data_IF_356460527042
#
_entry.id   IF_356460527042
#
_cell.length_a   1.000
_cell.length_b   1.000
_cell.length_c   1.000
_cell.angle_alpha   90.00
_cell.angle_beta   90.00
_cell.angle_gamma   90.00
#
_symmetry.space_group_name_H-M   'P 1'
#
loop_
_entity.id
_entity.type
_entity.pdbx_description
1 polymer ?
#
# COMPACT_ATOMS: atom_id res chain seq x y z
N UNK A 1 9.73 44.40 -33.06
CA UNK A 1 10.10 44.24 -31.20
C UNK A 1 8.55 42.42 -31.19
N UNK A 2 9.41 41.51 -31.22
CA UNK A 2 9.29 40.04 -31.75
C UNK A 2 8.56 39.64 -30.19
N UNK A 3 7.30 39.82 -29.80
CA UNK A 3 6.95 38.65 -28.57
C UNK A 3 6.85 37.05 -29.47
N UNK A 4 7.86 36.61 -28.38
CA UNK A 4 7.81 34.88 -28.45
C UNK A 4 7.10 34.96 -27.59
N UNK A 5 5.78 34.29 -28.41
CA UNK A 5 5.12 33.20 -27.67
C UNK A 5 5.35 32.12 -27.33
N UNK A 6 5.86 31.18 -26.60
CA UNK A 6 6.17 29.77 -26.17
C UNK A 6 4.79 29.19 -25.60
N UNK A 7 4.55 28.02 -26.60
CA UNK A 7 3.21 27.38 -26.47
C UNK A 7 3.90 26.32 -25.05
N UNK A 8 3.31 26.62 -23.84
CA UNK A 8 3.09 25.98 -22.80
C UNK A 8 2.55 24.52 -23.63
N UNK A 9 3.00 23.65 -23.79
CA UNK A 9 3.04 22.03 -24.27
C UNK A 9 3.02 21.08 -23.42
N UNK A 10 2.12 21.28 -22.14
CA UNK A 10 1.74 20.43 -21.00
C UNK A 10 0.83 19.51 -21.34
N UNK A 11 0.29 19.05 -22.36
CA UNK A 11 -0.64 17.56 -22.51
C UNK A 11 -0.08 16.43 -21.77
N UNK A 12 -0.19 16.81 -20.40
CA UNK A 12 -0.28 15.57 -19.39
C UNK A 12 -1.40 14.92 -19.10
N UNK A 13 -1.53 14.30 -20.17
CA UNK A 13 -3.23 13.64 -19.88
C UNK A 13 -2.44 12.22 -19.14
N UNK A 14 -2.95 12.76 -17.96
CA UNK A 14 -2.59 11.83 -16.89
C UNK A 14 -3.26 10.87 -16.70
N UNK A 15 -2.93 9.62 -17.22
CA UNK A 15 -3.51 8.61 -17.41
C UNK A 15 -3.05 7.85 -15.73
N UNK A 16 -3.82 7.72 -14.77
CA UNK A 16 -3.36 6.96 -13.34
C UNK A 16 -2.77 5.69 -13.83
N UNK A 17 -1.59 5.89 -13.29
CA UNK A 17 -0.48 5.06 -13.64
C UNK A 17 -0.56 4.30 -12.05
N UNK A 18 -1.20 3.23 -11.85
CA UNK A 18 -1.03 2.37 -10.50
C UNK A 18 -0.08 2.41 -9.69
N UNK A 19 -0.01 2.18 -7.99
CA UNK A 19 1.50 1.93 -7.74
C UNK A 19 2.15 0.97 -7.87
N UNK A 20 0.89 -0.28 -8.23
CA UNK A 20 2.00 -1.49 -8.58
C UNK A 20 2.94 -1.76 -10.11
N UNK A 21 1.94 -1.09 -10.62
CA UNK A 21 2.72 -0.36 -12.64
C UNK A 21 3.72 0.29 -12.48
N UNK A 22 4.22 1.51 -11.26
CA UNK A 22 4.86 2.46 -11.57
C UNK A 22 5.95 1.38 -10.34
N UNK A 23 5.65 0.26 -9.66
CA UNK A 23 7.05 -0.25 -9.02
C UNK A 23 7.92 -1.09 -10.21
N UNK A 24 6.72 -2.08 -10.93
CA UNK A 24 7.01 -2.83 -12.34
C UNK A 24 7.82 -2.37 -13.14
N UNK A 25 7.55 -0.81 -13.03
CA UNK A 25 8.89 -0.02 -14.49
C UNK A 25 9.70 0.52 -13.26
N UNK A 26 10.07 -0.26 -12.07
CA UNK A 26 11.41 0.10 -11.63
C UNK A 26 11.57 1.52 -10.73
N UNK A 27 10.16 2.01 -10.35
CA UNK A 27 9.93 3.63 -9.60
C UNK A 27 10.39 3.33 -7.99
N UNK A 28 11.30 4.09 -7.81
CA UNK A 28 12.17 4.35 -6.67
C UNK A 28 11.30 4.58 -5.64
N UNK A 29 10.39 5.66 -5.77
CA UNK A 29 9.73 6.29 -5.28
C UNK A 29 8.09 5.51 -4.91
N UNK A 30 7.86 4.87 -5.96
CA UNK A 30 6.72 3.99 -5.95
C UNK A 30 6.77 2.50 -5.07
N UNK A 31 8.05 2.32 -4.68
CA UNK A 31 8.73 1.14 -4.08
C UNK A 31 8.25 1.75 -2.72
N UNK A 32 8.91 3.21 -1.95
CA UNK A 32 9.44 3.67 -0.97
C UNK A 32 7.65 3.63 -0.57
N UNK A 33 6.63 3.57 -1.55
CA UNK A 33 5.40 3.85 -1.19
C UNK A 33 4.81 2.36 -0.99
N UNK A 34 4.83 1.65 -1.56
CA UNK A 34 4.64 0.56 -1.67
C UNK A 34 4.98 -0.19 0.23
N UNK A 35 6.31 -0.03 0.32
CA UNK A 35 7.04 -0.51 1.31
C UNK A 35 6.17 0.63 2.47
N UNK A 36 5.67 1.65 2.58
CA UNK A 36 5.15 2.46 3.31
C UNK A 36 3.63 2.28 3.87
N UNK A 37 3.23 1.68 2.53
CA UNK A 37 2.05 1.33 2.68
C UNK A 37 1.66 0.04 3.27
N UNK A 38 2.74 -1.19 2.92
CA UNK A 38 2.50 -2.60 3.60
C UNK A 38 3.16 -2.45 4.63
N UNK A 39 3.92 -2.66 4.87
CA UNK A 39 5.05 -2.44 5.77
C UNK A 39 4.42 -2.81 7.13
N UNK A 40 3.88 -2.39 8.11
CA UNK A 40 2.89 -2.03 9.17
C UNK A 40 1.98 -3.47 8.93
N UNK A 41 1.37 -3.53 8.08
CA UNK A 41 0.66 -4.60 7.62
C UNK A 41 1.61 -6.24 7.36
N UNK A 42 2.29 -6.34 6.83
CA UNK A 42 3.49 -7.44 6.58
C UNK A 42 3.93 -7.47 8.91
N UNK A 43 4.33 -6.40 9.57
CA UNK A 43 4.74 -6.43 10.40
C UNK A 43 4.20 -7.23 11.57
N UNK A 44 2.71 -6.70 10.99
CA UNK A 44 1.26 -7.45 12.03
C UNK A 44 1.30 -8.89 11.79
N UNK A 45 1.25 -9.37 10.84
CA UNK A 45 1.08 -10.41 10.07
C UNK A 45 2.40 -11.25 10.69
N UNK A 46 3.34 -10.88 11.02
CA UNK A 46 4.59 -11.77 11.48
C UNK A 46 4.66 -11.68 12.55
N UNK A 47 4.12 -10.54 13.36
CA UNK A 47 3.89 -10.50 14.86
C UNK A 47 2.86 -11.73 15.84
N UNK A 48 1.73 -11.40 14.45
CA UNK A 48 0.41 -12.34 15.16
C UNK A 48 0.83 -13.86 14.46
N UNK A 49 1.79 -14.07 14.00
CA UNK A 49 2.49 -15.34 13.85
C UNK A 49 3.60 -16.19 15.38
N UNK A 50 3.39 -15.12 16.19
CA UNK A 50 4.55 -15.19 17.30
C UNK A 50 5.88 -15.26 17.16
N UNK A 51 6.47 -14.42 16.50
CA UNK A 51 7.67 -13.92 16.08
C UNK A 51 7.83 -12.81 16.77
N UNK A 52 9.67 -12.68 17.53
CA UNK A 52 9.69 -11.46 18.20
C UNK A 52 9.23 -10.57 17.59
N UNK A 53 9.60 -8.95 17.77
CA UNK A 53 10.03 -7.91 17.05
C UNK A 53 10.85 -7.65 15.82
N UNK A 54 12.04 -8.21 16.12
CA UNK A 54 13.35 -8.14 16.10
C UNK A 54 13.97 -9.40 14.70
N UNK A 55 12.58 -10.30 14.72
CA UNK A 55 12.42 -11.51 13.74
C UNK A 55 11.55 -11.14 13.02
N UNK A 56 10.18 -10.60 13.70
CA UNK A 56 9.29 -9.73 12.47
C UNK A 56 9.70 -8.88 11.48
N UNK A 57 11.04 -7.90 12.39
CA UNK A 57 11.81 -6.72 10.91
C UNK A 57 12.42 -7.68 9.91
N UNK A 58 12.97 -8.75 10.59
CA UNK A 58 14.19 -9.46 9.49
C UNK A 58 13.19 -10.40 8.58
N UNK A 59 12.19 -10.41 9.12
CA UNK A 59 11.42 -11.50 7.92
C UNK A 59 10.58 -10.43 6.98
N UNK A 60 10.12 -9.31 7.52
CA UNK A 60 9.69 -8.15 6.66
C UNK A 60 10.12 -7.44 5.70
N UNK A 61 11.58 -7.68 5.64
CA UNK A 61 12.41 -7.26 4.89
C UNK A 61 13.03 -8.47 3.94
N UNK A 62 12.60 -9.76 4.36
CA UNK A 62 12.88 -10.80 3.64
C UNK A 62 11.64 -11.24 2.42
N UNK A 63 10.56 -10.32 2.91
CA UNK A 63 9.10 -10.34 2.28
C UNK A 63 9.14 -9.46 1.16
N UNK A 64 9.75 -8.31 1.71
CA UNK A 64 9.80 -7.40 0.77
C UNK A 64 10.95 -7.37 -0.35
N UNK A 65 12.08 -8.02 -0.07
CA UNK A 65 12.83 -8.40 -1.29
C UNK A 65 12.50 -9.71 -2.13
N UNK A 66 11.37 -10.22 -1.20
CA UNK A 66 10.70 -11.45 -2.52
C UNK A 66 9.67 -10.93 -3.22
N UNK A 67 8.66 -10.14 -3.06
CA UNK A 67 8.02 -9.06 -3.36
C UNK A 67 8.83 -8.30 -4.50
N UNK A 68 9.80 -7.63 -4.29
CA UNK A 68 10.40 -7.06 -5.80
C UNK A 68 10.60 -8.13 -6.80
N UNK A 69 11.21 -9.10 -6.25
CA UNK A 69 11.96 -9.77 -7.38
C UNK A 69 10.94 -10.66 -7.75
N UNK A 70 9.50 -11.08 -7.69
CA UNK A 70 8.05 -11.66 -7.89
C UNK A 70 7.12 -11.16 -8.46
N UNK A 71 6.94 -9.49 -7.75
CA UNK A 71 5.97 -8.50 -8.63
C UNK A 71 5.97 -8.87 -10.24
N UNK A 72 7.11 -8.82 -10.99
CA UNK A 72 6.69 -8.39 -12.14
C UNK A 72 5.94 -9.64 -13.11
N UNK A 73 5.75 -10.74 -12.14
CA UNK A 73 5.19 -11.99 -12.46
C UNK A 73 3.78 -11.75 -11.84
N UNK A 74 3.84 -11.54 -11.20
CA UNK A 74 2.25 -11.12 -10.30
C UNK A 74 1.16 -10.34 -11.36
N UNK A 75 0.09 -11.52 -11.32
CA UNK A 75 -1.14 -11.30 -12.32
C UNK A 75 -2.51 -11.66 -11.62
N UNK A 76 -3.72 -10.23 -11.78
CA UNK A 76 -4.86 -10.45 -10.87
C UNK A 76 -5.65 -10.86 -12.15
N UNK A 77 -5.15 -12.34 -12.22
CA UNK A 77 -6.15 -12.95 -12.79
C UNK A 77 -7.54 -14.25 -12.42
N UNK A 78 -7.63 -13.88 -11.56
CA UNK A 78 -9.11 -14.56 -11.09
C UNK A 78 -9.10 -13.54 -10.15
N UNK A 79 -10.83 -13.86 -9.92
CA UNK A 79 -11.73 -13.24 -9.23
C UNK A 79 -11.48 -13.37 -7.78
N UNK A 80 -11.59 -12.02 -7.14
CA UNK A 80 -10.78 -11.92 -5.70
C UNK A 80 -9.33 -12.20 -5.49
N UNK A 81 -8.53 -12.09 -6.21
CA UNK A 81 -6.97 -12.11 -6.73
C UNK A 81 -6.61 -10.69 -6.13
N UNK A 82 -6.65 -10.37 -4.64
CA UNK A 82 -5.92 -8.97 -4.76
C UNK A 82 -4.56 -9.14 -4.50
N UNK A 83 -4.01 -8.21 -4.56
CA UNK A 83 -2.30 -7.80 -4.05
C UNK A 83 -2.13 -7.96 -2.76
N UNK A 84 -3.07 -7.78 -1.77
CA UNK A 84 -2.88 -8.19 -0.46
C UNK A 84 -2.68 -9.64 0.04
N UNK A 85 -3.91 -9.96 -0.62
CA UNK A 85 -3.91 -11.53 -0.77
C UNK A 85 -3.25 -12.69 -0.94
N UNK A 86 -2.11 -12.05 -2.32
CA UNK A 86 -0.85 -12.62 -2.60
C UNK A 86 0.19 -11.99 -1.52
N UNK A 87 -0.03 -10.92 -1.18
CA UNK A 87 1.41 -10.78 -0.21
C UNK A 87 1.96 -11.48 0.95
N UNK A 88 -0.14 -11.65 1.94
CA UNK A 88 -0.24 -12.83 2.71
C UNK A 88 0.61 -14.28 2.29
N UNK A 89 0.12 -14.60 1.31
CA UNK A 89 1.35 -16.07 1.15
C UNK A 89 2.52 -15.77 0.92
N UNK A 90 3.10 -14.72 0.51
CA UNK A 90 5.00 -14.39 0.37
C UNK A 90 4.95 -14.23 2.15
N UNK A 91 4.46 -13.33 2.61
CA UNK A 91 4.67 -13.61 4.23
C UNK A 91 4.86 -14.70 4.57
N UNK A 92 3.72 -15.46 4.57
CA UNK A 92 3.28 -17.08 4.91
C UNK A 92 4.25 -17.90 4.74
N UNK A 93 4.75 -17.90 3.43
CA UNK A 93 6.10 -18.20 3.01
C UNK A 93 7.51 -17.95 3.67
N UNK A 94 7.84 -16.87 3.80
CA UNK A 94 8.79 -16.21 4.73
C UNK A 94 9.24 -16.71 6.43
N UNK A 95 8.13 -16.42 6.94
CA UNK A 95 7.66 -16.97 7.91
C UNK A 95 8.00 -18.66 8.64
N UNK A 96 7.30 -19.32 7.63
CA UNK A 96 7.91 -20.84 7.35
C UNK A 96 9.32 -21.01 7.53
N UNK A 97 9.79 -20.50 6.04
CA UNK A 97 10.83 -20.29 6.38
C UNK A 97 12.50 -19.96 7.61
N UNK A 98 11.64 -18.91 8.06
CA UNK A 98 12.22 -18.45 9.15
C UNK A 98 12.55 -19.50 10.65
N UNK A 99 11.06 -19.65 10.56
CA UNK A 99 10.56 -20.63 11.67
C UNK A 99 11.08 -22.03 11.58
N UNK A 100 12.15 -22.75 10.20
CA UNK A 100 12.49 -24.04 10.13
C UNK A 100 13.63 -23.87 10.14
N UNK A 101 14.47 -22.62 9.98
CA UNK A 101 16.07 -21.99 9.91
C UNK A 101 16.22 -22.53 11.74
N UNK A 102 15.23 -21.74 12.40
CA UNK A 102 15.35 -21.79 13.93
C UNK A 102 15.67 -23.09 14.50
N UNK A 103 15.13 -23.59 13.58
CA UNK A 103 14.49 -25.59 14.21
C UNK A 103 15.73 -26.39 13.86
N UNK A 104 16.49 -25.78 12.95
CA UNK A 104 17.51 -26.85 12.31
C UNK A 104 18.97 -26.46 12.72
N UNK A 105 19.50 -27.48 13.64
CA UNK A 105 21.12 -26.85 13.65
C UNK A 105 21.64 -27.47 12.44
N UNK A 106 22.37 -26.24 11.54
CA UNK A 106 23.06 -26.98 10.42
C UNK A 106 22.88 -28.30 9.79
N UNK A 107 21.83 -27.90 9.14
CA UNK A 107 22.01 -29.25 7.75
C UNK A 107 21.58 -29.10 6.53
N UNK A 108 22.35 -28.33 5.78
CA UNK A 108 21.91 -28.02 4.07
C UNK A 108 21.04 -29.08 3.73
N UNK A 109 19.88 -28.63 2.73
CA UNK A 109 18.93 -29.45 1.96
C UNK A 109 17.83 -28.46 1.20
N UNK A 110 18.42 -28.70 -0.01
CA UNK A 110 17.63 -27.35 -0.84
C UNK A 110 16.05 -28.73 -1.00
N UNK A 111 14.95 -28.42 -0.42
CA UNK A 111 13.31 -28.79 -0.60
C UNK A 111 12.17 -28.32 -0.88
N UNK A 112 12.05 -26.78 -1.38
CA UNK A 112 11.63 -26.02 -1.13
C UNK A 112 9.87 -26.43 -1.93
N UNK A 113 9.26 -27.26 -2.08
CA UNK A 113 8.34 -27.85 -2.36
C UNK A 113 7.27 -28.77 -1.56
N UNK A 114 7.61 -29.16 -0.90
CA UNK A 114 6.50 -30.51 -0.03
C UNK A 114 6.12 -29.71 1.40
N UNK A 115 6.43 -28.65 1.78
CA UNK A 115 6.75 -28.30 3.05
C UNK A 115 5.28 -26.84 2.83
N UNK A 116 4.38 -27.00 2.10
CA UNK A 116 3.30 -25.63 2.27
C UNK A 116 2.00 -26.59 2.92
N UNK A 117 1.98 -27.87 3.77
CA UNK A 117 1.02 -28.81 4.17
C UNK A 117 1.01 -28.35 5.67
N UNK A 118 2.21 -28.50 6.37
CA UNK A 118 2.64 -28.82 7.70
C UNK A 118 3.22 -27.29 8.67
N UNK A 119 2.39 -25.92 8.14
CA UNK A 119 2.82 -24.79 9.17
C UNK A 119 1.70 -24.88 9.93
N UNK A 120 1.76 -24.43 11.10
CA UNK A 120 0.63 -24.46 12.25
C UNK A 120 -0.10 -23.44 11.81
N UNK A 121 -1.48 -23.50 12.11
CA UNK A 121 -2.83 -22.84 11.96
C UNK A 121 -2.99 -21.25 12.08
N UNK A 122 -1.64 -20.90 12.57
CA UNK A 122 -1.65 -19.15 12.76
C UNK A 122 -2.20 -18.00 11.95
N UNK A 123 -2.11 -18.59 10.68
CA UNK A 123 -2.25 -18.03 9.56
C UNK A 123 -3.12 -18.46 8.38
N UNK A 124 -4.94 -18.17 9.27
CA UNK A 124 -6.03 -18.86 8.25
C UNK A 124 -5.80 -18.10 6.74
N UNK A 125 -5.91 -19.36 6.12
CA UNK A 125 -6.24 -18.50 4.45
C UNK A 125 -6.66 -17.62 4.05
N UNK A 126 -7.85 -17.60 4.31
CA UNK A 126 -9.09 -16.20 4.86
C UNK A 126 -8.92 -15.88 6.16
N UNK A 127 -8.76 -14.42 5.81
CA UNK A 127 -8.91 -13.86 7.73
C UNK A 127 -10.16 -13.70 7.81
N UNK A 128 -10.20 -13.56 9.47
CA UNK A 128 -11.66 -13.69 9.84
C UNK A 128 -12.41 -12.06 9.59
N UNK A 129 -13.55 -12.32 9.48
CA UNK A 129 -14.18 -10.82 9.03
C UNK A 129 -13.45 -9.60 9.84
N UNK A 130 -13.24 -9.45 10.78
CA UNK A 130 -12.91 -8.43 11.86
C UNK A 130 -12.02 -8.36 11.25
N UNK A 131 -10.70 -9.24 11.41
CA UNK A 131 -9.29 -9.23 10.91
C UNK A 131 -9.45 -8.13 9.71
N UNK A 132 -10.04 -8.81 8.62
CA UNK A 132 -9.95 -8.18 6.83
C UNK A 132 -10.46 -6.79 7.53
N UNK A 133 -11.19 -6.18 8.13
CA UNK A 133 -11.52 -4.98 8.40
C UNK A 133 -10.63 -3.63 9.05
N UNK A 134 -9.87 -4.72 10.05
CA UNK A 134 -8.79 -3.90 10.56
C UNK A 134 -7.50 -3.87 9.81
N UNK A 135 -7.21 -4.92 8.95
CA UNK A 135 -6.36 -4.68 7.52
C UNK A 135 -6.62 -3.60 6.80
N UNK A 136 -7.88 -3.66 6.33
CA UNK A 136 -8.24 -2.48 5.41
C UNK A 136 -7.98 -1.14 6.26
N UNK A 137 -8.64 -1.03 7.24
CA UNK A 137 -8.43 0.04 8.11
C UNK A 137 -6.98 0.60 8.36
N UNK A 138 -6.13 -0.36 8.23
CA UNK A 138 -4.18 0.24 8.53
C UNK A 138 -4.21 0.20 7.10
N UNK A 139 -4.60 0.05 6.60
CA UNK A 139 -3.65 0.46 5.04
C UNK A 139 -4.37 2.04 4.34
N UNK A 140 -5.49 1.63 4.74
CA UNK A 140 -6.52 3.11 4.48
C UNK A 140 -5.55 4.31 5.47
N UNK A 141 -5.22 4.08 6.54
CA UNK A 141 -4.59 4.93 7.45
C UNK A 141 -3.65 5.45 6.98
N UNK A 142 -2.18 4.30 6.57
CA UNK A 142 -1.31 4.63 6.06
C UNK A 142 -1.34 5.15 4.14
N UNK A 143 -2.49 5.01 3.20
CA UNK A 143 -2.86 5.65 2.54
C UNK A 143 -3.12 7.12 2.48
N UNK A 144 -3.61 7.54 3.67
CA UNK A 144 -4.08 8.80 3.92
C UNK A 144 -2.61 9.23 4.84
N UNK A 145 -1.90 9.01 5.51
CA UNK A 145 -0.41 9.84 6.20
C UNK A 145 0.55 9.95 4.82
N UNK A 146 0.50 8.94 3.67
CA UNK A 146 1.09 8.93 2.27
C UNK A 146 0.88 10.38 1.63
N UNK A 147 -0.49 10.38 1.26
CA UNK A 147 -1.47 11.63 0.74
C UNK A 147 -1.13 12.56 1.59
N UNK A 148 -1.38 13.14 2.80
CA UNK A 148 -1.17 14.00 3.67
C UNK A 148 0.65 14.46 3.64
N UNK A 149 1.55 13.59 3.72
CA UNK A 149 2.92 13.98 3.39
C UNK A 149 2.86 14.95 1.75
N UNK A 150 2.06 14.49 1.12
CA UNK A 150 2.26 15.35 -0.43
C UNK A 150 2.12 16.56 -0.64
N UNK A 151 0.92 17.39 0.22
CA UNK A 151 -0.01 18.50 0.05
C UNK A 151 0.47 19.83 1.08
N UNK A 152 0.04 20.62 0.56
CA UNK A 152 0.40 21.74 2.17
C UNK A 152 -0.48 21.45 2.96
N UNK A 153 -0.19 21.99 4.39
CA UNK A 153 -0.96 21.87 5.38
C UNK A 153 -2.86 22.50 5.19
N UNK A 154 -2.79 23.79 4.29
CA UNK A 154 -4.15 24.17 3.97
C UNK A 154 -5.22 23.59 2.64
N UNK A 155 -4.44 22.88 2.16
CA UNK A 155 -4.96 21.54 1.56
C UNK A 155 -5.62 20.34 2.14
N UNK A 156 -4.84 20.36 3.05
CA UNK A 156 -5.11 18.91 3.72
C UNK A 156 -6.05 19.35 4.87
N UNK A 157 -6.68 20.43 5.57
CA UNK A 157 -7.38 21.18 6.35
C UNK A 157 -8.70 21.08 5.59
N UNK A 158 -8.25 21.31 4.25
CA UNK A 158 -9.76 21.70 3.05
C UNK A 158 -10.17 20.06 2.92
N UNK A 159 -9.66 19.33 2.92
CA UNK A 159 -10.01 18.07 2.55
C UNK A 159 -10.53 17.16 4.13
N UNK A 160 -10.24 17.53 4.95
CA UNK A 160 -10.31 16.87 6.77
C UNK A 160 -11.67 17.41 6.26
N UNK A 161 -12.02 19.12 6.55
CA UNK A 161 -13.50 19.51 6.41
C UNK A 161 -14.37 18.75 5.76
N UNK A 162 -13.79 18.92 4.55
CA UNK A 162 -15.02 18.48 3.49
C UNK A 162 -15.08 16.99 3.66
N UNK A 163 -14.41 16.08 3.53
CA UNK A 163 -14.77 14.33 3.25
C UNK A 163 -14.26 13.95 4.75
N UNK A 164 -13.56 14.09 5.73
CA UNK A 164 -13.85 13.38 6.99
C UNK A 164 -14.69 13.54 7.83
N UNK A 165 -15.36 15.61 8.21
CA UNK A 165 -15.70 16.04 8.57
C UNK A 165 -16.84 16.45 8.20
N UNK A 166 -17.41 16.22 6.80
CA UNK A 166 -18.38 16.02 6.08
C UNK A 166 -19.03 17.79 5.86
N UNK A 167 -17.79 18.45 6.32
CA UNK A 167 -18.49 19.45 6.54
C UNK A 167 -19.10 20.45 4.71
N UNK A 168 -20.02 21.23 4.80
CA UNK A 168 -20.34 22.32 3.69
C UNK A 168 -19.19 22.80 2.80
N UNK A 169 -19.50 22.42 1.43
CA UNK A 169 -17.61 23.26 0.69
C UNK A 169 -18.03 24.70 1.33
N UNK A 170 -19.08 25.62 1.07
CA UNK A 170 -19.12 27.05 1.61
C UNK A 170 -18.59 27.37 3.10
N UNK A 171 -18.43 26.52 4.01
CA UNK A 171 -18.50 26.54 5.16
C UNK A 171 -16.45 26.46 5.27
N UNK A 172 -15.93 25.82 4.71
CA UNK A 172 -14.83 25.35 4.66
C UNK A 172 -14.00 26.24 3.92
N UNK A 173 -14.83 26.97 2.85
CA UNK A 173 -14.20 27.82 2.00
C UNK A 173 -13.93 29.22 2.95
N UNK A 174 -14.94 29.56 3.65
CA UNK A 174 -15.23 30.43 4.24
C UNK A 174 -13.82 30.75 5.24
N UNK A 175 -13.83 29.54 5.76
CA UNK A 175 -13.05 29.30 7.32
C UNK A 175 -11.30 29.25 6.90
N UNK A 176 -11.32 28.60 5.87
CA UNK A 176 -10.15 28.50 5.07
C UNK A 176 -9.34 29.79 4.33
N UNK A 177 -10.61 30.82 4.17
CA UNK A 177 -9.94 31.83 3.19
C UNK A 177 -9.78 31.22 1.74
N UNK A 178 -10.57 30.14 1.19
CA UNK A 178 -10.28 29.60 0.09
C UNK A 178 -11.26 29.83 -0.94
N UNK A 179 -11.38 29.70 -2.71
CA UNK A 179 -12.77 30.14 -3.09
C UNK A 179 -13.47 28.32 -3.07
N UNK A 180 -14.46 28.12 -3.28
CA UNK A 180 -15.67 26.51 -3.30
C UNK A 180 -14.84 25.80 -4.31
N UNK A 181 -14.34 26.63 -5.42
CA UNK A 181 -13.54 25.70 -6.91
C UNK A 181 -12.44 24.88 -6.60
N UNK A 182 -11.34 26.10 -5.50
CA UNK A 182 -10.32 25.46 -5.12
C UNK A 182 -10.42 24.23 -3.81
N UNK A 183 -11.40 23.87 -3.30
CA UNK A 183 -11.63 23.38 -2.63
C UNK A 183 -12.17 21.75 -3.12
N UNK A 184 -12.76 21.51 -4.45
CA UNK A 184 -13.42 20.69 -5.33
C UNK A 184 -12.07 20.64 -5.61
N UNK A 185 -11.30 21.28 -6.31
CA UNK A 185 -10.01 20.88 -6.88
C UNK A 185 -8.68 20.19 -5.77
N UNK A 186 -9.03 20.84 -4.61
CA UNK A 186 -7.91 19.71 -3.69
C UNK A 186 -8.67 18.49 -3.45
N UNK A 187 -9.86 18.48 -3.09
CA UNK A 187 -10.48 17.28 -3.11
C UNK A 187 -10.60 16.18 -4.20
N UNK A 188 -11.04 16.48 -5.42
CA UNK A 188 -10.57 15.69 -6.52
C UNK A 188 -9.03 15.03 -6.91
N UNK A 189 -8.12 16.19 -6.41
CA UNK A 189 -6.89 15.78 -6.91
C UNK A 189 -6.24 14.56 -5.38
N UNK A 190 -6.70 14.81 -4.18
CA UNK A 190 -6.37 13.87 -3.25
C UNK A 190 -6.96 12.33 -3.08
N UNK A 191 -8.22 12.50 -3.21
CA UNK A 191 -9.05 11.65 -4.02
C UNK A 191 -8.42 10.29 -4.84
N UNK A 192 -7.86 11.40 -5.77
CA UNK A 192 -7.41 10.72 -6.97
C UNK A 192 -5.99 9.96 -6.28
N UNK A 193 -5.35 10.53 -5.51
CA UNK A 193 -4.22 9.87 -5.12
C UNK A 193 -4.30 8.54 -4.19
N UNK A 194 -5.37 9.09 -3.67
CA UNK A 194 -6.08 7.66 -2.79
C UNK A 194 -6.16 6.36 -3.59
N UNK A 195 -6.82 6.98 -4.44
CA UNK A 195 -7.30 5.70 -5.71
C UNK A 195 -6.32 5.17 -6.13
N UNK A 196 -5.04 5.92 -6.60
CA UNK A 196 -3.83 5.45 -7.35
C UNK A 196 -3.01 4.36 -6.09
N UNK A 197 -2.87 4.73 -5.17
CA UNK A 197 -2.43 3.91 -4.03
C UNK A 197 -3.35 2.63 -3.68
N UNK A 198 -4.68 2.88 -3.54
CA UNK A 198 -5.42 1.21 -3.33
C UNK A 198 -6.26 0.65 -3.85
N UNK A 199 -6.52 1.43 -5.11
CA UNK A 199 -6.98 0.47 -6.21
C UNK A 199 -6.55 -1.17 -6.37
N UNK A 200 -5.10 -1.41 -6.07
CA UNK A 200 -4.45 -2.29 -6.72
C UNK A 200 -4.68 -3.20 -5.30
N UNK A 201 -4.74 -2.70 -3.87
CA UNK A 201 -5.35 -3.68 -2.75
C UNK A 201 -6.35 -4.02 -3.04
N UNK A 202 -7.41 -3.79 -3.77
CA UNK A 202 -8.46 -4.96 -4.48
C UNK A 202 -10.18 -4.70 -3.55
N UNK A 203 -9.77 -3.19 -2.62
CA UNK A 203 -11.14 -2.85 -1.42
C UNK A 203 -11.90 -1.75 -2.61
N UNK A 204 -11.53 -1.65 -3.67
CA UNK A 204 -12.61 -0.40 -4.59
C UNK A 204 -14.21 -1.51 -4.69
#
# INVERSE_FOLDING_TARGET
MTDANVPFTGTHSSISTSLLERVRCQDQAAWQELVRLFGPLVFRWCRSSGLSPEDAADVGQDVFRSVFVSLPTFRRDRPGQSFRSWLRTVVRSRICDATRAKRLPSAGGSDNQALLNDTPDAMSDAPSSDDDVEEKTLIYRRALEIVRARVTEKSWQAFQLVVLEERPVDVAAQQLGMTPNSIYLVKSRMMRQLRDLLEEVGET
#
